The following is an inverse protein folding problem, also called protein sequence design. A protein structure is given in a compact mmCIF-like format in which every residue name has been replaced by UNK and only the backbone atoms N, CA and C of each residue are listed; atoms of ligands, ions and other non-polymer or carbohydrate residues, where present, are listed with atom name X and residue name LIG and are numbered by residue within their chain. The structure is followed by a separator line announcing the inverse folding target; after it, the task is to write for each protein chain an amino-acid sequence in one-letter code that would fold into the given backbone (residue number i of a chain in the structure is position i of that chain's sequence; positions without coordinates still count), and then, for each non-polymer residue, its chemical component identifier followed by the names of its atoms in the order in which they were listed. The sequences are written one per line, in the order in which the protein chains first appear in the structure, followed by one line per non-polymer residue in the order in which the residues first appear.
data_IF_907893024012
#
_entry.id   IF_907893024012
#
_cell.length_a   1.000
_cell.length_b   1.000
_cell.length_c   1.000
_cell.angle_alpha   90.00
_cell.angle_beta   90.00
_cell.angle_gamma   90.00
#
_symmetry.space_group_name_H-M   'P 1'
#
loop_
_entity.id
_entity.type
_entity.pdbx_description
1 polymer ?
#
# COMPACT_ATOMS: atom_id res chain seq x y z
N UNK A 1 13.86 2.49 1.77
CA UNK A 1 12.78 3.47 2.62
C UNK A 1 11.80 2.30 2.78
N UNK A 2 10.91 1.93 4.12
CA UNK A 2 9.98 1.39 4.40
C UNK A 2 8.68 2.33 4.64
N UNK A 3 7.73 3.04 3.43
CA UNK A 3 6.36 3.79 3.96
C UNK A 3 5.68 2.38 5.00
N UNK A 4 5.58 2.82 6.28
CA UNK A 4 4.58 1.62 7.07
C UNK A 4 5.50 0.09 7.60
N UNK A 5 5.91 0.30 9.31
CA UNK A 5 6.64 -0.28 9.55
C UNK A 5 5.64 -1.32 10.23
N UNK A 6 4.61 -1.92 9.95
CA UNK A 6 3.76 -2.48 10.68
C UNK A 6 3.86 -4.22 10.28
N UNK A 7 3.06 -5.22 10.34
CA UNK A 7 3.64 -6.69 10.19
C UNK A 7 4.11 -6.56 8.44
N UNK A 8 3.62 -5.92 7.96
CA UNK A 8 4.33 -6.34 6.50
C UNK A 8 5.63 -5.72 6.37
N UNK A 9 5.51 -4.96 6.53
CA UNK A 9 6.45 -3.44 6.99
C UNK A 9 7.67 -4.01 7.21
N UNK A 10 7.94 -4.31 8.55
CA UNK A 10 9.08 -5.19 8.94
C UNK A 10 9.84 -6.26 8.57
N UNK A 11 8.57 -7.87 7.73
CA UNK A 11 9.23 -8.41 6.94
C UNK A 11 9.59 -8.28 6.09
N UNK A 12 9.47 -6.93 5.39
CA UNK A 12 9.80 -6.17 4.17
C UNK A 12 11.89 -5.65 4.28
N UNK A 13 11.74 -5.35 5.70
CA UNK A 13 12.84 -4.44 6.18
C UNK A 13 13.85 -6.01 6.65
N UNK A 14 13.13 -6.97 7.05
CA UNK A 14 14.60 -8.28 7.69
C UNK A 14 14.74 -8.48 6.21
N UNK A 15 14.06 -8.74 5.21
CA UNK A 15 14.45 -9.51 4.15
C UNK A 15 15.39 -8.87 3.44
N UNK A 16 15.25 -7.19 3.34
CA UNK A 16 16.39 -5.89 2.91
C UNK A 16 17.48 -6.00 3.69
N UNK A 17 17.07 -6.20 4.83
CA UNK A 17 18.61 -6.51 5.54
C UNK A 17 19.57 -7.63 5.18
N UNK A 18 18.89 -8.59 4.68
CA UNK A 18 19.39 -9.87 4.85
C UNK A 18 20.04 -9.95 3.33
N UNK A 19 19.89 -8.89 2.64
CA UNK A 19 20.37 -8.28 1.07
C UNK A 19 21.64 -7.41 1.29
N UNK A 20 21.49 -7.48 2.61
CA UNK A 20 22.50 -6.30 3.01
C UNK A 20 22.52 -4.91 2.90
N UNK A 21 21.43 -4.84 2.64
CA UNK A 21 20.73 -3.27 2.42
C UNK A 21 20.09 -2.37 3.86
N UNK A 22 20.58 -0.90 3.64
CA UNK A 22 20.44 0.04 5.06
C UNK A 22 18.84 0.21 4.52
N UNK A 23 18.42 -0.44 5.76
CA UNK A 23 16.62 0.00 5.71
C UNK A 23 16.52 1.01 6.75
N UNK A 24 15.59 2.01 6.23
CA UNK A 24 14.82 2.99 6.95
C UNK A 24 13.68 3.22 6.62
N UNK A 25 12.76 3.44 7.72
CA UNK A 25 11.22 3.27 8.01
C UNK A 25 10.35 4.84 8.40
N UNK A 26 9.20 4.71 7.70
CA UNK A 26 8.41 5.92 8.12
C UNK A 26 7.28 5.23 8.67
N UNK A 27 6.64 5.93 10.12
CA UNK A 27 5.69 5.35 9.93
C UNK A 27 4.53 6.36 10.90
N UNK A 28 3.59 6.38 11.30
CA UNK A 28 3.15 7.55 12.11
C UNK A 28 3.24 7.61 13.81
N UNK A 29 3.72 5.73 13.72
CA UNK A 29 3.53 5.24 15.00
C UNK A 29 4.82 4.25 14.94
N UNK A 30 5.52 4.78 15.33
CA UNK A 30 7.13 4.35 15.63
C UNK A 30 7.59 3.37 16.50
N UNK A 31 8.27 1.90 16.29
CA UNK A 31 7.90 0.91 17.71
C UNK A 31 9.65 1.12 17.93
N UNK A 32 10.38 1.73 18.63
CA UNK A 32 11.71 1.59 18.69
C UNK A 32 12.79 0.33 19.15
N UNK A 33 11.32 -0.61 19.70
CA UNK A 33 12.34 -1.86 20.08
C UNK A 33 11.84 -2.87 18.82
N UNK A 34 11.19 -2.99 17.98
CA UNK A 34 11.30 -3.58 16.66
C UNK A 34 12.40 -2.91 15.81
N UNK A 35 13.12 -1.47 16.28
CA UNK A 35 13.76 -0.28 14.95
C UNK A 35 14.81 -1.25 15.68
N UNK A 36 15.45 -1.40 17.02
CA UNK A 36 16.71 -2.11 17.31
C UNK A 36 16.39 -3.54 17.42
N UNK A 37 15.28 -4.01 17.28
CA UNK A 37 15.75 -5.95 16.99
C UNK A 37 15.94 -5.79 15.45
N UNK A 38 15.37 -5.23 14.62
CA UNK A 38 15.54 -5.61 12.74
C UNK A 38 17.10 -4.85 12.75
N UNK A 39 17.07 -3.48 13.17
CA UNK A 39 18.35 -2.97 12.89
C UNK A 39 17.92 -1.79 11.26
N UNK A 40 16.90 -1.35 11.96
CA UNK A 40 16.64 0.05 10.95
C UNK A 40 16.73 1.48 11.51
N UNK A 41 16.57 2.04 11.38
CA UNK A 41 16.24 3.91 11.83
C UNK A 41 14.65 4.33 11.36
N UNK A 42 14.25 4.90 12.68
CA UNK A 42 12.95 5.23 11.73
C UNK A 42 12.93 7.25 11.15
N UNK A 43 12.43 7.74 10.15
CA UNK A 43 13.03 9.04 9.80
C UNK A 43 11.21 9.76 9.71
N UNK A 44 11.29 10.70 8.96
CA UNK A 44 10.73 11.13 8.41
C UNK A 44 10.55 10.89 7.00
N UNK A 45 8.89 10.65 6.37
CA UNK A 45 8.82 10.17 5.16
C UNK A 45 9.56 11.06 4.11
N UNK A 46 9.13 12.18 4.32
CA UNK A 46 10.39 13.42 3.72
C UNK A 46 11.80 12.90 3.21
N UNK A 47 12.64 12.60 4.58
CA UNK A 47 14.13 12.51 4.67
C UNK A 47 14.23 10.44 4.26
N UNK A 48 13.12 10.08 4.54
CA UNK A 48 12.87 8.53 3.83
C UNK A 48 12.94 8.51 1.88
N UNK A 49 12.31 9.50 1.57
CA UNK A 49 12.39 9.73 0.19
C UNK A 49 13.21 10.27 -0.36
N UNK A 50 14.16 11.71 0.08
CA UNK A 50 15.22 11.74 -0.02
C UNK A 50 16.95 10.62 -0.15
N UNK A 51 16.55 10.03 1.01
CA UNK A 51 17.80 8.87 1.03
C UNK A 51 17.99 7.56 0.22
N UNK A 52 16.35 6.97 0.37
CA UNK A 52 15.74 6.04 -0.35
C UNK A 52 16.25 5.89 -2.00
N UNK A 53 16.89 4.77 -2.17
CA UNK A 53 17.22 3.91 -3.86
C UNK A 53 16.08 3.45 -4.37
N UNK A 54 15.32 2.60 -2.89
CA UNK A 54 14.55 1.61 -3.22
C UNK A 54 12.85 2.16 -2.27
N UNK A 55 11.73 2.75 -2.96
CA UNK A 55 11.17 2.80 -2.07
C UNK A 55 10.18 1.98 -1.73
N UNK A 56 9.79 1.08 -0.92
CA UNK A 56 7.95 0.60 -0.48
C UNK A 56 6.94 0.63 0.38
N UNK A 57 6.00 0.62 -0.27
CA UNK A 57 4.83 1.18 0.53
C UNK A 57 3.88 -0.23 0.87
N UNK A 58 3.88 0.17 2.20
CA UNK A 58 3.09 -1.21 2.94
C UNK A 58 2.35 0.39 4.33
N UNK A 59 1.60 1.17 3.49
CA UNK A 59 0.85 2.09 4.34
C UNK A 59 -0.61 1.76 4.20
N UNK A 60 -1.69 1.26 4.92
CA UNK A 60 -3.26 1.43 4.72
C UNK A 60 -3.86 2.08 4.15
N UNK A 61 -4.77 1.42 2.92
CA UNK A 61 -5.27 2.53 2.45
C UNK A 61 -6.32 3.25 3.35
N UNK A 62 -6.57 4.46 3.03
CA UNK A 62 -8.09 5.31 3.47
C UNK A 62 -7.63 7.06 3.01
N UNK A 63 -9.01 7.43 3.76
CA UNK A 63 -8.40 9.27 3.56
C UNK A 63 -7.23 9.67 3.57
N UNK A 64 -6.57 9.25 5.12
CA UNK A 64 -5.04 9.75 5.38
C UNK A 64 -3.71 9.56 4.83
N UNK A 65 -3.88 8.30 3.72
CA UNK A 65 -2.91 8.16 3.08
C UNK A 65 -3.15 8.03 1.47
N UNK A 66 -4.73 8.54 0.74
CA UNK A 66 -4.63 8.45 0.01
C UNK A 66 -3.94 10.09 -1.14
N UNK A 67 -3.12 9.16 -1.67
CA UNK A 67 -2.44 9.64 -2.32
C UNK A 67 -0.92 10.46 -1.75
N UNK A 68 -0.93 9.59 -0.75
CA UNK A 68 0.49 9.80 -0.09
C UNK A 68 1.24 9.96 -0.49
N UNK A 69 1.78 9.46 -1.85
CA UNK A 69 2.88 9.74 -2.40
C UNK A 69 2.55 10.47 -3.83
N UNK A 70 2.47 11.50 -4.53
CA UNK A 70 2.08 12.37 -5.24
C UNK A 70 3.69 13.05 -5.81
N UNK A 71 3.34 14.21 -6.95
CA UNK A 71 4.70 15.26 -7.25
C UNK A 71 5.49 16.01 -6.27
N UNK A 72 5.14 16.10 -5.56
CA UNK A 72 5.86 16.84 -4.30
C UNK A 72 6.64 15.42 -4.13
N UNK A 73 6.16 14.24 -2.86
CA UNK A 73 6.76 13.15 -3.16
C UNK A 73 8.18 12.70 -4.10
N UNK A 74 7.21 12.82 -5.08
CA UNK A 74 8.57 12.30 -6.27
C UNK A 74 9.56 13.30 -6.85
N UNK A 75 8.74 14.76 -6.47
CA UNK A 75 10.26 15.63 -6.58
C UNK A 75 11.62 15.44 -5.48
N UNK A 76 11.05 14.86 -4.71
CA UNK A 76 12.34 15.22 -3.58
C UNK A 76 13.23 13.62 -3.77
N UNK A 77 12.59 12.82 -4.11
CA UNK A 77 12.95 11.19 -4.18
C UNK A 77 14.16 11.11 -5.20
N UNK A 78 15.65 10.75 -4.55
CA UNK A 78 16.96 10.27 -5.24
C UNK A 78 16.46 10.24 -6.67
N UNK A 79 17.15 10.59 -7.75
CA UNK A 79 16.89 10.20 -9.19
C UNK A 79 17.34 9.06 -9.59
N UNK A 80 16.96 8.30 -10.22
CA UNK A 80 16.90 7.24 -10.51
C UNK A 80 16.37 6.00 -9.27
N UNK A 81 15.87 6.11 -8.38
CA UNK A 81 15.13 5.75 -7.10
C UNK A 81 13.51 4.25 -8.11
N UNK A 82 13.68 3.62 -7.37
CA UNK A 82 12.55 2.86 -7.37
C UNK A 82 11.42 2.60 -6.64
N UNK A 83 10.07 2.71 -7.13
CA UNK A 83 9.02 2.68 -6.29
C UNK A 83 8.20 1.29 -6.66
N UNK A 84 8.29 0.91 -5.29
CA UNK A 84 7.22 -1.08 -4.59
C UNK A 84 6.11 -0.25 -4.00
N UNK A 85 4.79 -1.04 -4.72
CA UNK A 85 3.58 -0.86 -4.36
C UNK A 85 2.90 -1.73 -4.21
N UNK A 86 3.13 -2.49 -2.92
CA UNK A 86 2.38 -3.90 -2.88
C UNK A 86 1.35 -3.61 -1.66
N UNK A 87 0.78 -2.37 -1.13
CA UNK A 87 -0.47 -1.80 -0.32
C UNK A 87 -1.67 -1.95 -0.62
N UNK A 88 -1.71 -0.35 -1.54
CA UNK A 88 -2.64 0.01 -1.89
C UNK A 88 -2.68 1.16 -3.51
N UNK A 89 -3.60 0.78 -4.05
CA UNK A 89 -3.48 2.02 -5.52
C UNK A 89 -3.50 3.43 -5.17
N UNK A 90 -4.74 3.56 -4.29
CA UNK A 90 -4.65 4.66 -3.83
C UNK A 90 -3.84 5.71 -2.93
N UNK A 91 -2.72 5.10 -2.83
CA UNK A 91 -1.17 5.56 -2.00
C UNK A 91 -0.95 6.18 -3.03
N UNK A 92 -0.67 6.07 -3.76
CA UNK A 92 -0.04 6.71 -5.35
C UNK A 92 -1.08 7.35 -6.10
N UNK A 93 -0.66 8.69 -5.90
CA UNK A 93 -1.14 9.28 -7.09
C UNK A 93 -1.04 8.76 -8.86
N UNK A 94 -1.51 8.17 -9.81
CA UNK A 94 -1.12 7.56 -10.80
C UNK A 94 -0.48 8.33 -11.99
N UNK A 95 -1.15 9.17 -12.22
CA UNK A 95 -0.99 10.16 -12.81
C UNK A 95 0.46 11.14 -12.50
N UNK A 96 1.02 11.35 -11.53
CA UNK A 96 2.51 12.21 -11.10
C UNK A 96 2.90 10.64 -11.01
N UNK A 97 2.50 9.32 -11.05
CA UNK A 97 3.73 8.15 -10.85
C UNK A 97 3.87 7.86 -12.42
N UNK A 98 3.23 8.69 -13.24
CA UNK A 98 3.35 7.96 -14.94
C UNK A 98 4.60 9.29 -15.21
N UNK A 99 4.25 10.57 -14.85
CA UNK A 99 5.10 11.64 -15.10
C UNK A 99 6.27 11.58 -14.68
N UNK A 100 6.22 11.04 -13.32
CA UNK A 100 7.52 10.56 -12.74
C UNK A 100 8.79 9.78 -13.43
N UNK A 101 7.78 8.32 -13.73
CA UNK A 101 8.34 7.62 -14.61
C UNK A 101 9.16 7.88 -16.06
N UNK A 102 7.97 8.23 -16.82
CA UNK A 102 7.84 9.08 -18.29
C UNK A 102 9.36 10.51 -18.27
N UNK A 103 9.57 10.78 -17.50
CA UNK A 103 10.90 11.79 -17.43
C UNK A 103 12.02 11.31 -16.81
N UNK A 104 12.12 10.39 -16.13
CA UNK A 104 13.14 9.46 -15.72
C UNK A 104 13.48 9.45 -14.28
N UNK A 105 12.79 10.36 -14.01
CA UNK A 105 13.04 10.52 -12.25
C UNK A 105 12.78 9.26 -11.29
N UNK A 106 12.05 8.30 -11.63
CA UNK A 106 11.85 6.91 -11.33
C UNK A 106 12.61 5.82 -12.42
N UNK A 107 13.36 5.10 -11.91
CA UNK A 107 14.26 4.19 -12.91
C UNK A 107 13.23 2.99 -13.27
N UNK A 108 12.07 3.09 -12.37
CA UNK A 108 11.40 1.94 -12.40
C UNK A 108 10.31 1.91 -11.36
N UNK A 109 9.24 1.46 -11.79
CA UNK A 109 8.21 0.83 -10.54
C UNK A 109 7.45 -0.44 -10.78
N UNK A 110 7.75 -1.24 -9.45
CA UNK A 110 6.57 -2.84 -8.92
C UNK A 110 5.22 -2.04 -8.50
N UNK A 111 4.02 -2.81 -9.07
CA UNK A 111 2.64 -2.63 -8.84
C UNK A 111 2.01 -3.74 -8.54
N UNK A 112 1.87 -4.21 -7.29
CA UNK A 112 0.58 -4.93 -7.35
C UNK A 112 -0.61 -4.68 -7.76
N UNK A 113 -0.91 -3.28 -6.89
CA UNK A 113 -1.88 -2.33 -7.02
C UNK A 113 -2.19 -1.22 -8.42
N UNK A 114 -3.11 -1.19 -8.51
CA UNK A 114 -3.55 0.35 -9.15
C UNK A 114 -4.37 0.89 -8.36
N UNK A 115 -4.73 2.49 -8.93
CA UNK A 115 -6.15 2.63 -8.66
C UNK A 115 -7.14 2.03 -9.89
N UNK A 116 -8.07 2.44 -9.28
CA UNK A 116 -9.37 1.87 -10.36
C UNK A 116 -9.65 0.67 -10.44
N UNK A 117 -8.88 -0.35 -9.89
CA UNK A 117 -8.79 -1.68 -10.58
C UNK A 117 -10.11 -2.05 -10.71
N UNK A 118 -11.13 -2.22 -10.29
CA UNK A 118 -12.23 -3.01 -10.24
C UNK A 118 -12.90 -2.24 -12.27
N UNK A 119 -12.32 -1.00 -12.37
CA UNK A 119 -12.93 -0.33 -13.55
C UNK A 119 -11.69 -0.95 -14.71
N UNK A 120 -10.58 -1.11 -14.61
CA UNK A 120 -9.50 -1.70 -15.24
C UNK A 120 -9.94 -3.09 -15.59
N UNK A 121 -10.77 -4.16 -14.91
CA UNK A 121 -10.64 -5.55 -14.95
C UNK A 121 -12.67 -5.67 -15.90
N UNK A 122 -12.99 -5.09 -15.68
CA UNK A 122 -14.52 -4.58 -16.30
C UNK A 122 -14.85 -2.82 -17.32
N UNK A 123 -13.97 -2.85 -17.54
CA UNK A 123 -13.95 -1.61 -18.43
C UNK A 123 -15.07 -1.31 -19.27
N UNK A 124 -15.87 -2.19 -19.49
CA UNK A 124 -17.31 -2.46 -20.20
C UNK A 124 -18.56 -1.62 -19.14
N UNK A 125 -17.75 -1.87 -17.80
CA UNK A 125 -19.30 -1.57 -16.90
C UNK A 125 -18.79 0.26 -16.71
N UNK A 126 -18.08 0.76 -17.53
CA UNK A 126 -17.87 2.10 -17.84
C UNK A 126 -19.00 2.96 -18.89
N UNK A 127 -19.20 2.37 -19.98
CA UNK A 127 -20.16 2.07 -20.56
C UNK A 127 -21.78 1.99 -20.46
N UNK A 128 -21.80 1.08 -18.88
CA UNK A 128 -23.01 0.68 -18.84
C UNK A 128 -23.82 1.51 -17.95
N UNK A 129 -22.45 2.90 -17.07
CA UNK A 129 -23.25 3.62 -16.26
C UNK A 129 -23.88 5.45 -17.07
N UNK A 130 -25.14 4.75 -15.62
CA UNK A 130 -26.30 5.93 -16.53
C UNK A 130 -25.40 7.32 -16.12
N UNK A 131 -24.43 7.90 -15.28
CA UNK A 131 -23.66 8.77 -14.66
C UNK A 131 -22.16 8.91 -15.56
N UNK A 132 -22.03 9.19 -15.97
CA UNK A 132 -20.33 9.93 -16.23
C UNK A 132 -19.64 9.67 -15.27
N UNK A 133 -18.68 9.08 -15.77
CA UNK A 133 -17.34 9.12 -14.64
C UNK A 133 -16.58 10.75 -14.17
N UNK A 134 -16.33 11.07 -12.70
CA UNK A 134 -16.42 12.06 -12.52
C UNK A 134 -14.31 12.46 -13.14
N UNK A 135 -14.24 13.45 -13.90
CA UNK A 135 -13.00 13.31 -14.97
C UNK A 135 -11.62 13.07 -14.09
N UNK A 136 -11.87 13.20 -12.73
CA UNK A 136 -10.63 12.63 -11.67
C UNK A 136 -9.93 11.39 -11.76
N UNK A 137 -11.31 10.28 -11.90
CA UNK A 137 -11.54 9.11 -11.91
C UNK A 137 -10.88 8.73 -13.24
N UNK A 138 -12.06 9.51 -14.56
CA UNK A 138 -11.61 8.87 -15.39
C UNK A 138 -9.61 9.04 -16.14
N UNK A 139 -9.41 10.14 -15.46
CA UNK A 139 -7.84 10.35 -15.50
C UNK A 139 -7.12 9.23 -14.33
N UNK A 140 -7.26 9.34 -13.17
CA UNK A 140 -6.74 7.84 -13.17
C UNK A 140 -6.79 6.35 -13.73
N UNK A 141 -7.66 6.60 -14.65
CA UNK A 141 -7.89 5.19 -14.94
C UNK A 141 -7.16 5.13 -16.17
N UNK A 142 -6.90 6.16 -16.86
CA UNK A 142 -6.27 6.34 -18.16
C UNK A 142 -4.80 6.15 -17.66
N UNK A 143 -4.11 6.58 -16.43
CA UNK A 143 -3.41 6.98 -16.16
C UNK A 143 -2.69 5.01 -15.92
N UNK A 144 -3.58 4.13 -15.05
CA UNK A 144 -3.06 3.19 -14.55
C UNK A 144 -3.33 2.51 -15.88
N UNK A 145 -3.62 2.68 -16.81
CA UNK A 145 -3.91 1.82 -18.37
C UNK A 145 -2.26 2.34 -18.71
N UNK A 146 -2.02 3.13 -18.63
CA UNK A 146 -0.96 3.80 -18.95
C UNK A 146 0.69 3.26 -18.50
N UNK A 147 0.07 3.20 -17.31
CA UNK A 147 1.27 2.03 -16.45
C UNK A 147 1.35 0.82 -16.60
N UNK A 148 0.47 0.11 -17.30
CA UNK A 148 0.84 -1.41 -17.80
C UNK A 148 1.35 -1.44 -18.92
N UNK A 149 2.01 -0.27 -19.83
CA UNK A 149 2.29 0.09 -21.03
C UNK A 149 4.08 0.26 -20.98
N UNK A 150 4.29 0.92 -19.47
CA UNK A 150 5.74 1.82 -19.29
C UNK A 150 6.61 0.40 -19.85
N UNK A 151 7.51 0.82 -19.80
CA UNK A 151 8.90 -0.52 -20.17
C UNK A 151 9.63 -1.09 -18.63
N UNK A 152 9.27 0.24 -18.10
CA UNK A 152 10.03 0.34 -17.17
C UNK A 152 8.80 0.10 -15.87
N UNK A 153 7.79 -1.28 -16.11
CA UNK A 153 6.88 -0.69 -14.88
C UNK A 153 6.42 -2.47 -14.89
N UNK A 154 6.76 -3.08 -13.99
CA UNK A 154 6.01 -4.15 -13.57
C UNK A 154 4.77 -4.44 -12.46
N UNK A 155 3.52 -4.74 -13.16
CA UNK A 155 2.77 -4.83 -13.11
C UNK A 155 2.52 -6.41 -12.34
N UNK A 156 1.52 -6.98 -11.32
CA UNK A 156 1.10 -8.01 -11.07
C UNK A 156 -0.58 -7.54 -10.16
N UNK A 157 -1.20 -8.53 -10.76
CA UNK A 157 -3.04 -8.17 -10.53
C UNK A 157 -3.17 -8.74 -9.49
N UNK A 158 -2.38 -7.90 -8.57
CA UNK A 158 -3.21 -7.69 -7.01
C UNK A 158 -3.45 -9.09 -6.02
N UNK A 159 -1.46 -9.77 -6.34
CA UNK A 159 -1.37 -11.25 -6.20
C UNK A 159 0.07 -11.56 -5.32
N UNK A 160 0.00 -10.38 -4.55
CA UNK A 160 1.49 -10.31 -3.66
C UNK A 160 1.14 -11.54 -2.41
N UNK A 161 -0.15 -11.70 -2.31
CA UNK A 161 -0.36 -12.50 -1.08
C UNK A 161 -0.68 -13.55 -1.26
N UNK A 162 -0.54 -14.22 -2.66
CA UNK A 162 -1.32 -15.42 -3.58
C UNK A 162 -0.30 -16.73 -2.96
N UNK A 163 -0.16 -16.75 -1.49
CA UNK A 163 0.73 -18.36 -1.95
C UNK A 163 -0.11 -19.32 -1.00
N UNK A 164 0.49 -20.66 -0.99
CA UNK A 164 -0.37 -21.68 -0.52
C UNK A 164 -0.75 -21.52 0.63
N UNK A 165 0.43 -21.02 1.75
CA UNK A 165 0.75 -20.83 3.46
C UNK A 165 -0.19 -19.52 3.70
N UNK A 166 -0.23 -18.61 2.76
CA UNK A 166 -0.91 -17.27 3.08
C UNK A 166 -2.19 -17.42 3.13
N UNK A 167 -2.90 -17.94 1.86
CA UNK A 167 -4.14 -18.59 1.97
C UNK A 167 -4.92 -19.59 2.81
N UNK A 168 -3.88 -20.05 3.05
CA UNK A 168 -4.51 -21.02 4.58
C UNK A 168 -4.37 -20.59 5.64
N UNK A 169 -3.73 -19.35 5.51
CA UNK A 169 -3.89 -18.59 6.73
C UNK A 169 -5.11 -17.39 6.64
N UNK A 170 -5.55 -16.86 5.91
CA UNK A 170 -6.82 -16.04 5.51
C UNK A 170 -8.10 -17.14 5.73
N UNK A 171 -8.06 -18.60 5.19
CA UNK A 171 -9.25 -19.80 5.42
C UNK A 171 -9.73 -19.69 6.73
N UNK A 172 -8.32 -20.10 7.46
CA UNK A 172 -8.01 -20.90 8.96
C UNK A 172 -8.72 -19.03 9.76
N UNK A 173 -8.47 -17.85 9.53
CA UNK A 173 -8.74 -17.02 10.25
C UNK A 173 -10.13 -16.77 10.02
N UNK A 174 -10.84 -16.62 8.71
CA UNK A 174 -12.29 -16.49 8.51
C UNK A 174 -13.07 -17.82 9.21
N UNK A 175 -12.61 -18.96 9.46
CA UNK A 175 -13.81 -20.45 9.57
C UNK A 175 -13.18 -19.95 11.52
N UNK A 176 -11.91 -19.67 11.92
CA UNK A 176 -11.92 -19.27 13.31
C UNK A 176 -13.54 -17.51 13.81
N UNK A 177 -12.83 -16.93 12.76
CA UNK A 177 -13.64 -15.48 12.91
C UNK A 177 -15.62 -15.96 13.07
N UNK A 178 -15.70 -16.93 12.21
CA UNK A 178 -16.82 -17.59 12.00
C UNK A 178 -17.38 -18.27 13.15
N UNK A 179 -17.15 -19.42 13.94
CA UNK A 179 -17.00 -20.23 14.73
C UNK A 179 -16.74 -19.23 16.06
N UNK A 180 -16.16 -18.31 16.21
CA UNK A 180 -16.19 -17.54 17.48
C UNK A 180 -17.17 -16.43 17.73
N UNK A 181 -17.74 -15.87 16.12
CA UNK A 181 -18.82 -15.52 16.11
C UNK A 181 -20.36 -16.15 16.48
N UNK A 182 -20.16 -17.21 15.87
CA UNK A 182 -21.37 -18.46 16.50
C UNK A 182 -21.35 -18.61 17.97
N UNK A 183 -20.78 -18.52 18.72
CA UNK A 183 -20.11 -18.83 19.74
C UNK A 183 -20.51 -16.95 21.17
N UNK A 184 -21.17 -16.17 20.04
CA UNK A 184 -21.37 -15.24 21.26
C UNK A 184 -19.92 -14.73 21.34
N UNK A 185 -18.72 -14.88 20.72
CA UNK A 185 -17.42 -14.56 21.28
C UNK A 185 -16.39 -13.82 20.20
N UNK A 186 -17.07 -12.77 19.47
CA UNK A 186 -16.45 -12.52 17.80
C UNK A 186 -14.86 -11.82 18.70
N UNK A 187 -14.25 -12.32 17.31
CA UNK A 187 -12.71 -11.50 17.18
C UNK A 187 -12.61 -11.08 16.25
N UNK A 188 -10.99 -10.23 16.40
CA UNK A 188 -10.55 -9.74 14.74
C UNK A 188 -11.57 -8.67 14.42
N UNK A 189 -12.72 -7.90 15.86
CA UNK A 189 -13.46 -6.95 15.12
C UNK A 189 -13.04 -5.80 14.31
N UNK A 190 -13.33 -5.38 13.04
CA UNK A 190 -12.97 -4.14 12.86
C UNK A 190 -14.20 -3.23 13.17
N UNK A 191 -13.75 -2.24 14.28
CA UNK A 191 -14.71 -1.54 14.48
C UNK A 191 -14.61 0.47 13.69
N UNK A 192 -15.44 0.80 12.97
CA UNK A 192 -15.35 1.99 12.86
C UNK A 192 -14.14 3.05 13.28
N UNK A 193 -13.40 3.63 12.69
CA UNK A 193 -13.18 5.06 13.57
C UNK A 193 -13.68 6.00 13.93
N UNK A 194 -14.31 5.90 15.27
CA UNK A 194 -15.15 6.92 15.87
C UNK A 194 -16.22 5.58 17.19
N UNK A 195 -16.35 4.78 17.01
CA UNK A 195 -16.97 3.85 17.77
C UNK A 195 -16.61 3.39 19.00
N UNK A 196 -15.22 4.17 18.76
CA UNK A 196 -14.59 3.32 20.94
C UNK A 196 -14.89 4.05 21.87
N UNK A 197 -15.64 4.81 21.90
CA UNK A 197 -16.50 5.33 22.99
C UNK A 197 -17.44 4.34 23.98
N UNK A 198 -18.34 3.61 23.17
CA UNK A 198 -19.65 3.11 23.81
C UNK A 198 -19.86 1.26 23.99
N UNK A 199 -18.27 1.04 23.69
CA UNK A 199 -18.73 -0.54 24.07
C UNK A 199 -17.85 -0.98 25.81
N UNK A 200 -17.54 0.16 26.32
CA UNK A 200 -17.30 -0.10 28.12
C UNK A 200 -18.39 -0.76 28.96
N UNK A 201 -19.76 -0.05 28.55
CA UNK A 201 -20.41 -0.35 29.37
C UNK A 201 -21.96 -1.44 29.43
N UNK A 202 -21.60 -2.73 28.73
CA UNK A 202 -22.87 -3.59 28.71
C UNK A 202 -22.59 -4.61 28.99
N UNK A 203 -21.61 -5.10 30.06
CA UNK A 203 -21.20 -6.30 30.70
C UNK A 203 -22.79 -6.79 31.99
N UNK A 204 -23.42 -7.66 31.99
CA UNK A 204 -24.51 -8.27 32.94
C UNK A 204 -24.16 -9.11 34.00
#
# INVERSE_FOLDING_TARGET
GVVGAGRIGRRVIRIARGFGMTALAADPHPDPAAAAELGFGYVTLDDLLRLADVVSLHAPGGPQTRDLISDAQFAVMKPGCVLINTARGGVVNAAALVRALSSGRLAGAGLDVLSEEPLLREEAEIFRMDTPLPAERLRALVAANTLLRLPNVVVTPHIAYDTAEALGRIVGTTLDNIEAFARGEPQNLVVPSGAAGDVAETRP
#
